data_IF_595527193795
#
_entry.id   IF_595527193795
#
_cell.length_a   1.000
_cell.length_b   1.000
_cell.length_c   1.000
_cell.angle_alpha   90.00
_cell.angle_beta   90.00
_cell.angle_gamma   90.00
#
_symmetry.space_group_name_H-M   'P 1'
#
loop_
_entity.id
_entity.type
_entity.pdbx_description
1 polymer ?
#
# COMPACT_ATOMS: atom_id res chain seq x y z
N UNK A 1 3.56 19.64 -5.63
CA UNK A 1 2.61 20.70 -5.68
C UNK A 1 1.98 20.20 -7.03
N UNK A 2 2.09 19.49 -8.44
CA UNK A 2 1.50 19.78 -9.27
C UNK A 2 0.64 18.06 -8.96
N UNK A 3 1.01 17.11 -8.06
CA UNK A 3 0.45 16.02 -7.87
C UNK A 3 -0.57 15.93 -6.83
N UNK A 4 -0.63 16.78 -5.75
CA UNK A 4 -1.58 17.06 -5.06
C UNK A 4 -2.35 18.06 -5.05
N UNK A 5 -2.41 19.25 -6.12
CA UNK A 5 -2.99 20.28 -6.14
C UNK A 5 -2.99 21.29 -5.20
N UNK A 6 -1.72 20.86 -4.58
CA UNK A 6 -1.54 21.90 -2.90
C UNK A 6 -1.28 23.38 -3.56
N UNK A 7 -1.20 24.11 -2.32
CA UNK A 7 -0.57 25.33 -2.27
C UNK A 7 0.75 25.42 -1.86
N UNK A 8 1.57 26.10 -2.52
CA UNK A 8 2.96 26.47 -1.51
C UNK A 8 3.10 27.71 -0.63
N UNK A 9 2.95 27.77 0.53
CA UNK A 9 3.16 29.09 1.38
C UNK A 9 4.13 29.41 1.40
N UNK A 10 5.19 28.85 1.31
CA UNK A 10 6.65 29.46 1.43
C UNK A 10 7.78 28.40 0.90
N UNK A 11 8.85 29.06 0.44
CA UNK A 11 9.84 27.84 -0.11
C UNK A 11 10.05 28.21 -1.42
N UNK A 12 11.11 27.31 -2.19
CA UNK A 12 11.28 27.20 -3.01
C UNK A 12 10.57 26.16 -3.74
N UNK A 13 9.73 26.32 -4.94
CA UNK A 13 9.46 25.22 -6.00
C UNK A 13 10.20 23.84 -6.60
N UNK A 14 11.64 24.18 -6.24
CA UNK A 14 12.53 23.49 -7.51
C UNK A 14 13.12 22.76 -6.22
N UNK A 15 12.41 22.18 -4.60
CA UNK A 15 13.15 21.75 -3.81
C UNK A 15 12.88 20.22 -3.91
N UNK A 16 14.42 19.36 -3.84
CA UNK A 16 14.06 18.03 -4.28
C UNK A 16 14.15 17.29 -2.74
N UNK A 17 13.68 16.19 -2.68
CA UNK A 17 12.83 15.50 -1.36
C UNK A 17 13.68 14.14 -1.94
N UNK A 18 14.17 13.66 -0.90
CA UNK A 18 14.83 12.43 -0.83
C UNK A 18 13.73 11.41 0.04
N UNK A 19 13.00 11.64 1.04
CA UNK A 19 11.92 10.89 1.78
C UNK A 19 11.11 11.55 2.43
N UNK A 20 9.94 10.87 3.30
CA UNK A 20 9.16 11.05 3.90
C UNK A 20 9.09 10.76 5.34
N UNK A 21 8.38 11.48 5.86
CA UNK A 21 7.88 10.93 7.57
C UNK A 21 6.94 11.72 8.07
N UNK A 22 6.07 10.83 9.02
CA UNK A 22 5.18 10.99 9.94
C UNK A 22 5.15 11.15 11.06
N UNK A 23 6.49 11.35 11.36
CA UNK A 23 6.90 10.80 13.00
C UNK A 23 7.56 12.05 13.17
N UNK A 24 7.16 13.48 13.87
CA UNK A 24 8.17 14.61 13.86
C UNK A 24 9.64 13.90 14.79
N UNK A 25 9.72 12.79 15.54
CA UNK A 25 10.56 12.60 16.19
C UNK A 25 11.97 11.45 15.51
N UNK A 26 10.79 11.10 14.62
CA UNK A 26 11.99 9.91 13.50
C UNK A 26 12.37 10.61 12.41
N UNK A 27 12.18 12.06 12.17
CA UNK A 27 13.06 13.35 11.13
C UNK A 27 14.09 12.89 11.11
N UNK A 28 14.43 12.91 9.30
CA UNK A 28 16.28 13.07 9.08
C UNK A 28 15.98 13.95 8.30
N UNK A 29 17.31 14.50 8.36
CA UNK A 29 17.67 15.79 7.36
C UNK A 29 17.67 15.34 5.70
N UNK A 30 16.70 16.56 5.52
CA UNK A 30 16.26 16.53 4.01
C UNK A 30 14.80 15.28 3.76
N UNK A 31 14.32 14.89 4.97
CA UNK A 31 13.12 14.21 4.85
C UNK A 31 11.52 15.51 4.41
N UNK A 32 10.42 15.16 4.18
CA UNK A 32 9.13 15.92 4.18
C UNK A 32 8.70 15.24 4.94
N UNK A 33 7.83 15.98 6.20
CA UNK A 33 7.15 15.62 6.63
C UNK A 33 5.63 15.75 6.56
N UNK A 34 5.13 14.43 6.76
CA UNK A 34 3.45 14.56 6.31
C UNK A 34 2.57 14.52 7.44
N UNK A 35 2.26 16.20 7.92
CA UNK A 35 1.16 15.94 9.16
C UNK A 35 -0.37 15.71 8.30
N UNK A 36 -0.23 14.46 9.23
CA UNK A 36 -1.66 13.76 8.64
C UNK A 36 -2.99 14.04 9.99
N UNK A 37 -4.37 14.45 9.28
CA UNK A 37 -5.13 14.08 10.64
C UNK A 37 -6.12 13.42 10.65
N UNK A 38 -5.86 12.86 12.26
CA UNK A 38 -6.22 12.00 12.85
C UNK A 38 -7.77 12.26 13.56
N UNK A 39 -8.31 11.51 14.14
CA UNK A 39 -9.90 11.57 14.88
C UNK A 39 -9.40 12.48 15.66
N UNK A 40 -8.51 12.10 16.69
CA UNK A 40 -8.12 12.94 18.05
C UNK A 40 -6.74 13.97 17.92
N UNK A 41 -6.48 14.33 16.83
CA UNK A 41 -5.49 15.23 16.69
C UNK A 41 -5.20 15.96 15.14
N UNK A 42 -4.35 16.98 14.74
CA UNK A 42 -3.73 17.11 13.80
C UNK A 42 -2.83 17.28 13.54
N UNK A 43 -2.45 16.39 13.42
CA UNK A 43 -0.75 16.15 12.41
C UNK A 43 0.18 17.44 11.70
N UNK A 44 -0.61 18.33 11.14
CA UNK A 44 -0.31 19.44 10.77
C UNK A 44 0.18 20.33 11.61
N UNK A 45 -0.11 20.53 13.37
CA UNK A 45 0.05 21.46 13.68
C UNK A 45 1.59 20.96 14.10
N UNK A 46 2.08 19.88 14.14
CA UNK A 46 3.49 19.55 14.70
C UNK A 46 4.61 20.07 13.45
N UNK A 47 3.74 20.29 12.61
CA UNK A 47 5.07 20.79 11.25
C UNK A 47 6.28 21.71 11.42
N UNK A 48 6.23 23.03 12.48
CA UNK A 48 6.95 23.41 13.09
C UNK A 48 7.85 22.39 13.91
N UNK A 49 7.82 21.65 14.86
CA UNK A 49 8.19 20.89 15.31
C UNK A 49 9.30 19.75 14.59
N UNK A 50 8.44 19.36 13.00
CA UNK A 50 9.39 18.70 12.46
C UNK A 50 10.09 19.40 11.36
N UNK A 51 10.19 20.86 11.26
CA UNK A 51 11.13 21.35 10.12
C UNK A 51 12.40 21.97 11.34
N UNK A 52 11.90 22.30 12.46
CA UNK A 52 13.08 22.60 13.55
C UNK A 52 14.00 20.75 14.18
N UNK A 53 13.51 20.00 13.77
CA UNK A 53 13.83 18.37 14.07
C UNK A 53 14.46 18.17 12.88
N UNK A 54 14.66 19.02 11.60
CA UNK A 54 15.82 18.53 10.48
C UNK A 54 14.87 18.50 9.02
N UNK A 55 13.44 18.09 9.45
CA UNK A 55 12.77 18.33 8.18
C UNK A 55 13.07 19.52 6.63
N UNK A 56 13.09 19.17 5.73
CA UNK A 56 13.40 20.11 4.89
C UNK A 56 11.92 20.68 4.35
N UNK A 57 10.46 20.12 4.37
CA UNK A 57 9.96 20.95 3.78
C UNK A 57 8.90 20.29 4.77
N UNK A 58 7.27 19.96 4.33
CA UNK A 58 5.81 20.15 5.27
C UNK A 58 4.74 20.04 4.53
N UNK A 59 4.12 18.41 4.60
CA UNK A 59 2.97 18.37 3.97
C UNK A 59 1.60 18.76 4.53
N UNK A 60 0.90 19.72 4.80
CA UNK A 60 0.16 19.43 5.74
C UNK A 60 -1.61 20.24 5.61
N UNK A 61 -2.31 19.48 5.96
CA UNK A 61 -4.00 20.11 5.75
C UNK A 61 -4.12 21.79 6.19
N UNK A 62 -5.32 22.08 5.55
CA UNK A 62 -5.55 23.69 5.84
C UNK A 62 -5.98 23.51 7.25
N UNK A 63 -5.54 24.28 8.26
CA UNK A 63 -5.93 24.56 9.07
C UNK A 63 -6.64 25.92 9.64
N UNK A 64 -7.84 26.27 9.60
CA UNK A 64 -8.03 27.38 10.10
C UNK A 64 -7.62 28.29 11.43
N UNK A 65 -7.34 29.45 11.22
CA UNK A 65 -6.07 30.15 11.81
C UNK A 65 -4.55 29.75 12.62
N UNK A 66 -4.28 28.81 12.07
CA UNK A 66 -2.92 28.52 12.04
C UNK A 66 -2.17 29.78 10.77
N UNK A 67 -1.46 30.25 12.00
CA UNK A 67 -0.47 31.12 11.36
C UNK A 67 0.92 30.02 11.28
N UNK A 68 1.45 30.57 9.74
CA UNK A 68 2.48 29.55 9.26
C UNK A 68 3.91 30.17 8.88
N UNK A 69 4.31 30.07 10.16
CA UNK A 69 5.92 30.54 10.37
C UNK A 69 6.81 30.20 9.24
N UNK A 70 7.71 31.53 8.90
CA UNK A 70 8.56 30.85 7.88
C UNK A 70 9.77 30.44 8.70
N UNK A 71 10.31 29.46 7.67
CA UNK A 71 11.78 28.87 8.59
C UNK A 71 13.02 29.18 7.26
N UNK A 72 13.66 29.52 7.38
CA UNK A 72 14.92 29.47 6.13
C UNK A 72 15.25 28.21 5.82
N UNK A 73 15.29 28.06 4.49
CA UNK A 73 15.72 26.69 3.76
C UNK A 73 14.55 25.61 3.91
N UNK A 74 13.37 26.22 4.31
CA UNK A 74 12.89 24.99 4.74
C UNK A 74 11.21 25.96 3.69
N UNK A 75 10.60 24.53 3.36
CA UNK A 75 9.01 24.76 2.70
C UNK A 75 7.70 24.56 3.07
N UNK A 76 6.81 24.79 3.07
CA UNK A 76 5.26 24.19 3.22
C UNK A 76 4.46 24.12 2.30
N UNK A 77 3.56 23.10 2.66
CA UNK A 77 2.61 23.15 1.06
C UNK A 77 1.52 23.03 2.00
N UNK A 78 0.50 23.26 1.57
CA UNK A 78 -0.57 23.07 2.00
C UNK A 78 -1.77 22.31 0.99
N UNK A 79 -2.61 21.23 1.59
CA UNK A 79 -3.34 20.92 0.69
C UNK A 79 -4.71 20.43 1.51
N UNK A 80 -5.62 20.17 0.42
CA UNK A 80 -7.43 20.09 1.15
C UNK A 80 -7.24 18.56 1.99
N UNK A 81 -6.30 17.66 1.84
CA UNK A 81 -6.52 16.38 2.19
C UNK A 81 -5.29 15.53 2.10
N UNK A 82 -4.21 15.40 3.34
CA UNK A 82 -3.05 14.97 3.33
C UNK A 82 -3.08 13.32 3.10
N UNK A 83 -4.16 12.75 3.04
CA UNK A 83 -4.22 11.26 2.98
C UNK A 83 -4.36 11.01 1.46
N UNK A 84 -4.95 11.52 1.03
CA UNK A 84 -5.34 12.22 -0.48
C UNK A 84 -3.96 12.61 -1.19
N UNK A 85 -3.02 13.55 -0.72
CA UNK A 85 -2.22 14.07 -1.55
C UNK A 85 -0.62 12.97 -1.21
N UNK A 86 -0.75 12.66 -0.41
CA UNK A 86 0.51 10.83 0.09
C UNK A 86 -0.01 10.00 -1.11
N UNK A 87 -1.09 9.43 -1.24
CA UNK A 87 -1.57 8.86 -1.97
C UNK A 87 -1.28 9.43 -3.37
N UNK A 88 -1.34 10.72 -4.08
CA UNK A 88 -0.96 11.14 -5.68
C UNK A 88 0.46 10.84 -5.48
N UNK A 89 1.48 11.50 -4.33
CA UNK A 89 2.73 11.38 -4.81
C UNK A 89 2.93 10.14 -4.74
N UNK A 90 2.61 9.06 -4.02
CA UNK A 90 3.19 7.59 -4.04
C UNK A 90 2.86 7.18 -5.37
N UNK A 91 1.51 7.40 -6.20
CA UNK A 91 1.16 6.94 -7.62
C UNK A 91 2.19 7.26 -8.42
N UNK A 92 2.60 9.18 -8.81
CA UNK A 92 3.73 9.29 -9.06
C UNK A 92 5.31 8.57 -9.21
N UNK A 93 5.55 8.69 -7.56
CA UNK A 93 6.91 7.91 -7.95
C UNK A 93 7.15 6.54 -8.39
N UNK A 94 5.86 5.57 -7.77
CA UNK A 94 5.13 4.28 -8.45
C UNK A 94 5.46 4.46 -10.20
N UNK A 95 4.99 5.15 -10.56
CA UNK A 95 5.00 5.05 -12.18
C UNK A 95 6.41 5.18 -12.66
N UNK A 96 7.45 6.18 -11.55
CA UNK A 96 8.71 5.99 -12.61
C UNK A 96 9.26 4.33 -12.09
N UNK A 97 9.05 3.97 -11.61
CA UNK A 97 9.83 2.20 -11.58
C UNK A 97 9.02 0.97 -12.08
N UNK A 98 9.96 0.71 -13.49
CA UNK A 98 9.27 -0.55 -14.16
C UNK A 98 9.74 -1.78 -13.61
N UNK A 99 8.93 -1.54 -12.36
CA UNK A 99 9.80 -2.82 -11.44
C UNK A 99 8.13 -4.13 -11.27
N UNK A 100 8.49 -5.21 -11.61
CA UNK A 100 7.38 -6.06 -10.55
C UNK A 100 7.15 -5.85 -9.61
N UNK A 101 5.22 -5.99 -9.00
CA UNK A 101 4.91 -5.35 -7.77
C UNK A 101 3.86 -6.82 -7.44
N UNK A 102 4.19 -7.28 -6.51
CA UNK A 102 2.98 -8.34 -6.21
C UNK A 102 2.47 -7.77 -4.93
N UNK A 103 0.94 -7.67 -5.11
CA UNK A 103 0.43 -6.82 -4.38
C UNK A 103 -0.70 -8.24 -3.26
N UNK A 104 -1.02 -8.31 -2.21
CA UNK A 104 -1.67 -9.27 -1.61
C UNK A 104 -2.93 -9.05 -0.28
N UNK A 105 -3.78 -9.52 -1.21
CA UNK A 105 -5.08 -9.44 -0.05
C UNK A 105 -5.69 -10.86 0.67
N UNK A 106 -6.61 -10.59 1.13
CA UNK A 106 -7.75 -12.19 1.90
C UNK A 106 -7.80 -11.22 3.28
N UNK A 107 -8.87 -12.54 3.39
CA UNK A 107 -9.73 -12.06 4.80
C UNK A 107 -8.68 -12.43 6.31
N UNK A 108 -7.38 -13.21 6.05
CA UNK A 108 -6.85 -13.79 6.44
C UNK A 108 -5.22 -14.72 5.85
N UNK A 109 -4.44 -14.51 7.01
CA UNK A 109 -2.80 -15.00 5.93
C UNK A 109 -1.66 -13.83 5.28
N UNK A 110 -2.55 -12.51 5.06
CA UNK A 110 -2.04 -11.55 4.44
C UNK A 110 -0.47 -11.11 4.39
N UNK A 111 -0.27 -11.07 5.76
CA UNK A 111 0.98 -10.82 6.23
C UNK A 111 2.13 -11.71 6.11
N UNK A 112 1.62 -12.91 6.85
CA UNK A 112 2.16 -14.72 6.56
C UNK A 112 2.96 -14.38 4.62
N UNK A 113 2.03 -14.62 4.17
CA UNK A 113 1.81 -14.88 2.72
C UNK A 113 2.62 -13.51 2.06
N UNK A 114 2.33 -12.33 2.03
CA UNK A 114 3.85 -11.18 1.74
C UNK A 114 4.76 -11.14 2.44
N UNK A 115 5.39 -11.89 3.58
CA UNK A 115 6.95 -12.31 3.91
C UNK A 115 7.31 -13.36 3.57
N UNK A 116 6.79 -14.53 3.03
CA UNK A 116 7.24 -15.77 2.52
C UNK A 116 7.52 -14.74 0.95
N UNK A 117 6.54 -14.31 0.16
CA UNK A 117 6.95 -13.98 -1.00
C UNK A 117 8.19 -13.46 -0.73
N UNK A 118 8.30 -12.50 0.06
CA UNK A 118 9.25 -11.49 0.06
C UNK A 118 10.58 -11.94 0.39
N UNK A 119 10.50 -13.11 1.10
CA UNK A 119 11.62 -13.96 1.49
C UNK A 119 12.46 -14.63 -0.04
N UNK A 120 11.55 -15.48 -0.60
CA UNK A 120 11.43 -16.00 -1.71
C UNK A 120 12.26 -15.01 -2.79
N UNK A 121 11.35 -13.58 -3.49
CA UNK A 121 11.87 -12.97 -3.78
C UNK A 121 13.00 -12.03 -3.89
N UNK A 122 13.00 -11.50 -2.36
CA UNK A 122 14.45 -11.23 -2.08
C UNK A 122 15.68 -11.96 -2.12
N UNK A 123 15.91 -13.10 -2.70
CA UNK A 123 16.79 -13.76 -2.77
C UNK A 123 17.48 -13.95 -4.09
N UNK A 124 16.63 -13.16 -4.92
CA UNK A 124 17.30 -12.65 -5.91
C UNK A 124 17.39 -11.19 -7.06
N UNK A 125 16.65 -10.55 -6.29
CA UNK A 125 16.24 -9.14 -6.22
C UNK A 125 16.03 -8.40 -5.20
N UNK A 126 16.53 -6.75 -5.00
CA UNK A 126 16.55 -6.21 -4.20
C UNK A 126 15.43 -5.51 -4.19
N UNK A 127 14.31 -6.18 -2.74
CA UNK A 127 13.15 -6.07 -2.59
C UNK A 127 12.59 -5.29 -1.95
N UNK A 128 11.52 -4.54 -1.71
CA UNK A 128 10.81 -3.56 -1.03
C UNK A 128 9.49 -3.97 -0.30
N UNK A 129 9.09 -4.19 0.50
CA UNK A 129 7.60 -4.77 1.40
C UNK A 129 7.13 -4.11 2.26
N UNK A 130 5.93 -4.37 2.35
CA UNK A 130 5.37 -3.23 3.56
C UNK A 130 5.86 -3.64 5.23
N UNK A 131 5.86 -3.05 5.50
CA UNK A 131 5.98 -3.32 7.10
C UNK A 131 5.57 -3.55 7.91
N UNK A 132 4.81 -4.39 8.50
CA UNK A 132 4.61 -4.65 9.71
C UNK A 132 3.22 -4.57 8.84
N UNK A 133 2.00 -4.23 9.74
CA UNK A 133 0.42 -3.87 8.93
C UNK A 133 -0.33 -2.71 8.51
N UNK A 134 1.43 -2.16 7.78
CA UNK A 134 1.05 -0.54 6.80
C UNK A 134 0.56 -1.04 5.80
N UNK A 135 -0.84 -1.51 5.67
CA UNK A 135 -1.34 -1.86 4.34
C UNK A 135 -2.51 -0.98 4.14
N UNK A 136 -2.68 -0.31 4.94
CA UNK A 136 -3.85 1.07 4.51
C UNK A 136 -3.43 2.12 3.56
N UNK A 137 -4.52 3.41 3.46
CA UNK A 137 -4.69 4.70 2.58
C UNK A 137 -3.11 5.42 3.23
N UNK A 138 -3.22 4.58 4.02
CA UNK A 138 -1.63 5.85 4.27
C UNK A 138 0.03 4.64 4.43
N UNK A 139 -0.95 3.96 4.85
CA UNK A 139 0.99 2.82 5.22
C UNK A 139 1.59 2.44 3.86
N UNK A 140 0.38 1.61 3.18
CA UNK A 140 0.69 1.14 1.74
C UNK A 140 1.39 2.64 1.24
N UNK A 141 0.93 3.86 0.70
CA UNK A 141 1.58 4.37 -0.38
C UNK A 141 3.12 4.95 0.36
N UNK A 142 2.99 5.11 2.07
CA UNK A 142 4.15 5.60 2.51
C UNK A 142 5.60 4.41 2.30
N UNK A 143 4.90 3.13 2.32
CA UNK A 143 5.67 2.23 1.73
C UNK A 143 6.21 2.53 -0.05
N UNK A 144 5.42 2.43 -0.58
CA UNK A 144 5.57 3.27 -2.09
C UNK A 144 6.84 4.44 -2.84
N UNK A 145 6.38 5.15 -1.43
CA UNK A 145 7.21 6.24 -0.95
C UNK A 145 8.65 6.01 -0.38
N UNK A 146 8.97 4.58 -0.10
CA UNK A 146 10.60 4.21 0.14
C UNK A 146 11.25 3.66 -0.98
N UNK A 147 10.49 3.31 -2.32
CA UNK A 147 11.14 3.11 -3.54
C UNK A 147 12.77 3.90 -3.84
N UNK A 148 13.39 3.21 -3.75
CA UNK A 148 15.21 4.20 -4.30
C UNK A 148 15.49 2.81 -5.37
N UNK A 149 16.68 1.96 -5.42
CA UNK A 149 17.27 1.08 -6.15
C UNK A 149 16.31 -0.26 -6.10
N UNK A 150 15.25 -0.28 -6.16
CA UNK A 150 14.43 -1.65 -5.31
C UNK A 150 13.99 -2.09 -6.71
N UNK A 151 14.28 -3.20 -6.72
CA UNK A 151 14.52 -4.16 -8.34
C UNK A 151 12.42 -5.04 -7.97
N UNK A 152 12.18 -5.02 -7.32
CA UNK A 152 10.97 -5.45 -6.69
C UNK A 152 10.23 -4.94 -5.26
N UNK A 153 8.73 -5.13 -5.47
CA UNK A 153 8.00 -4.39 -4.66
C UNK A 153 6.62 -5.65 -3.93
N UNK A 154 6.75 -5.65 -2.85
CA UNK A 154 5.54 -6.69 -2.38
C UNK A 154 4.58 -6.12 -1.49
N UNK A 155 3.72 -5.57 -1.77
CA UNK A 155 2.70 -4.82 -0.69
C UNK A 155 1.19 -5.71 -0.39
N UNK A 156 1.00 -5.23 0.88
CA UNK A 156 -0.15 -5.83 1.61
C UNK A 156 -0.73 -4.82 1.66
N UNK A 157 -2.41 -5.24 1.17
CA UNK A 157 -3.54 -4.06 0.77
C UNK A 157 -4.70 -4.87 1.86
N UNK A 158 -4.84 -4.10 2.39
CA UNK A 158 -5.99 -4.43 3.70
C UNK A 158 -7.52 -3.19 3.36
N UNK A 159 -8.12 -3.73 3.86
CA UNK A 159 -9.86 -3.46 3.28
C UNK A 159 -10.71 -3.25 4.38
N UNK A 160 -11.64 -2.69 4.93
CA UNK A 160 -12.40 -2.45 5.73
C UNK A 160 -13.79 -2.30 5.19
N UNK A 161 -13.91 -1.45 4.14
CA UNK A 161 -15.33 -1.23 3.15
C UNK A 161 -14.96 -1.46 1.72
N UNK A 162 -15.81 -1.16 0.86
CA UNK A 162 -15.82 -1.46 -0.76
C UNK A 162 -15.12 -0.16 -1.30
N UNK A 163 -14.70 -0.01 -2.06
CA UNK A 163 -13.47 0.93 -2.84
C UNK A 163 -12.49 1.28 -2.36
N UNK A 164 -11.55 0.74 -1.18
CA UNK A 164 -10.70 1.07 -0.33
C UNK A 164 -9.26 -0.20 -1.33
N UNK A 165 -9.62 -1.03 -1.90
CA UNK A 165 -9.04 -1.70 -2.55
C UNK A 165 -8.88 -0.90 -4.08
N UNK A 166 -9.35 -0.88 -4.31
CA UNK A 166 -9.74 0.29 -5.77
C UNK A 166 -8.56 1.46 -5.65
N UNK A 167 -8.71 2.04 -4.67
CA UNK A 167 -7.83 3.53 -4.51
C UNK A 167 -6.48 2.59 -4.32
N UNK A 168 -5.97 1.60 -3.75
CA UNK A 168 -4.65 1.20 -3.50
C UNK A 168 -4.16 0.78 -4.60
N UNK A 169 -5.05 -0.01 -5.51
CA UNK A 169 -4.34 -1.12 -6.16
C UNK A 169 -4.07 0.14 -7.52
N UNK A 170 -4.92 1.05 -7.48
CA UNK A 170 -4.68 2.42 -8.51
C UNK A 170 -3.35 2.70 -8.51
N UNK A 171 -3.14 3.10 -6.94
CA UNK A 171 -1.21 3.36 -6.28
C UNK A 171 -0.21 2.53 -7.11
N UNK A 172 -0.55 1.24 -6.37
CA UNK A 172 0.80 0.62 -6.50
C UNK A 172 0.54 0.02 -7.95
N UNK A 173 -0.29 -0.26 -8.89
CA UNK A 173 -0.44 -0.80 -10.20
C UNK A 173 0.46 -2.46 -10.08
N UNK A 174 -0.49 -3.49 -9.67
CA UNK A 174 0.65 -4.15 -9.32
C UNK A 174 0.78 -5.53 -11.08
N UNK A 175 1.83 -6.19 -11.34
CA UNK A 175 1.88 -7.24 -12.20
C UNK A 175 1.54 -8.27 -11.50
N UNK A 176 1.74 -8.53 -10.29
CA UNK A 176 1.03 -10.23 -9.92
C UNK A 176 -0.12 -9.05 -8.53
N UNK A 177 -1.24 -9.99 -8.78
CA UNK A 177 -2.54 -9.65 -7.48
C UNK A 177 -2.46 -11.00 -6.97
N UNK A 178 -2.55 -11.42 -5.30
CA UNK A 178 -2.79 -12.58 -4.62
C UNK A 178 -3.94 -12.03 -3.71
N UNK A 179 -4.76 -13.40 -4.29
CA UNK A 179 -5.66 -13.01 -2.84
C UNK A 179 -5.69 -14.36 -2.10
N UNK A 180 -5.74 -14.36 -0.56
CA UNK A 180 -5.36 -15.87 -0.21
C UNK A 180 -6.92 -16.16 0.40
N UNK A 181 -7.33 -15.76 0.65
CA UNK A 181 -9.12 -16.52 1.14
C UNK A 181 -9.70 -15.21 0.82
N UNK A 182 -11.09 -15.79 1.00
CA UNK A 182 -12.58 -14.90 1.31
C UNK A 182 -13.17 -15.45 2.21
N UNK A 183 -13.22 -15.07 4.09
CA UNK A 183 -13.74 -15.36 4.66
C UNK A 183 -14.32 -14.39 5.39
N UNK A 184 -14.92 -14.36 6.70
CA UNK A 184 -16.07 -13.62 7.27
C UNK A 184 -15.04 -12.63 8.01
N UNK A 185 -13.78 -11.83 7.99
CA UNK A 185 -13.21 -10.74 8.20
C UNK A 185 -14.34 -9.55 7.82
N UNK A 186 -14.53 -8.26 8.64
CA UNK A 186 -15.18 -6.82 8.00
C UNK A 186 -16.94 -7.58 7.49
N UNK A 187 -16.96 -9.07 7.38
CA UNK A 187 -18.37 -8.99 7.64
C UNK A 187 -19.72 -8.00 7.88
N UNK A 188 -19.34 -7.59 9.12
CA UNK A 188 -20.08 -6.46 10.35
C UNK A 188 -20.15 -5.28 9.00
N UNK A 189 -19.08 -4.59 8.43
CA UNK A 189 -19.27 -3.27 7.04
C UNK A 189 -19.48 -3.73 5.97
N UNK A 190 -19.64 -5.14 5.38
CA UNK A 190 -20.19 -5.93 4.27
C UNK A 190 -21.09 -6.99 3.96
N UNK A 191 -21.96 -7.20 5.13
CA UNK A 191 -23.05 -7.87 5.29
C UNK A 191 -22.94 -9.16 4.78
N UNK A 192 -22.04 -10.09 3.95
CA UNK A 192 -22.11 -11.16 3.28
C UNK A 192 -20.80 -11.56 2.66
N UNK A 193 -20.24 -13.03 2.47
CA UNK A 193 -18.80 -13.25 1.90
C UNK A 193 -18.86 -12.52 0.31
N UNK A 194 -19.89 -12.55 -0.19
CA UNK A 194 -20.26 -12.64 -1.30
C UNK A 194 -19.32 -11.12 -1.93
N UNK A 195 -20.49 -10.45 -0.71
CA UNK A 195 -19.62 -8.63 -0.81
C UNK A 195 -18.29 -8.53 -0.66
N UNK A 196 -17.79 -9.55 0.65
CA UNK A 196 -16.28 -9.99 0.98
C UNK A 196 -15.38 -10.13 -0.57
N UNK A 197 -15.81 -10.82 -1.04
CA UNK A 197 -15.11 -11.31 -2.22
C UNK A 197 -15.45 -10.26 -3.47
N UNK A 198 -16.45 -9.45 -3.75
CA UNK A 198 -16.62 -8.59 -4.77
C UNK A 198 -15.54 -7.14 -4.00
N UNK A 199 -15.76 -6.71 -2.50
CA UNK A 199 -14.36 -5.97 -2.41
C UNK A 199 -13.20 -6.48 -2.03
N UNK A 200 -12.81 -7.80 -2.39
CA UNK A 200 -11.17 -8.36 -2.53
C UNK A 200 -10.76 -8.26 -4.27
N UNK A 201 -11.80 -8.20 -5.09
CA UNK A 201 -11.80 -8.27 -6.04
C UNK A 201 -11.20 -7.14 -6.71
N UNK A 202 -11.72 -5.83 -6.20
CA UNK A 202 -11.18 -4.67 -6.60
C UNK A 202 -9.60 -4.47 -6.33
N UNK A 203 -8.93 -5.45 -5.90
CA UNK A 203 -7.13 -5.81 -6.31
C UNK A 203 -7.10 -5.49 -7.77
N UNK A 204 -7.97 -6.66 -8.08
CA UNK A 204 -7.98 -6.83 -10.22
C UNK A 204 -7.92 -5.56 -10.80
N UNK A 205 -8.71 -4.51 -10.09
CA UNK A 205 -8.98 -3.13 -10.96
C UNK A 205 -7.62 -2.29 -11.77
N UNK A 206 -6.78 -2.36 -10.81
CA UNK A 206 -5.69 -2.07 -11.03
C UNK A 206 -4.24 -3.15 -11.97
N UNK A 207 -4.47 -3.85 -11.54
CA UNK A 207 -3.60 -4.92 -12.29
C UNK A 207 -3.18 -4.53 -13.85
N UNK A 208 -1.95 -4.60 -13.78
CA UNK A 208 -1.44 -4.26 -15.24
C UNK A 208 -1.78 -5.21 -16.17
N UNK A 209 -1.71 -4.42 -17.93
CA UNK A 209 -2.27 -5.46 -18.93
C UNK A 209 -1.34 -6.63 -18.88
N UNK A 210 -1.81 -7.75 -19.51
CA UNK A 210 -0.59 -9.32 -18.70
C UNK A 210 -0.45 -9.33 -17.70
N UNK A 211 -1.06 -8.93 -16.65
CA UNK A 211 -0.64 -8.81 -14.85
C UNK A 211 -1.40 -10.38 -15.00
N UNK A 212 -0.89 -11.10 -13.68
CA UNK A 212 -1.11 -12.47 -13.31
C UNK A 212 -2.23 -12.56 -12.00
N UNK A 213 -3.86 -12.97 -11.99
CA UNK A 213 -4.60 -13.20 -10.55
C UNK A 213 -3.85 -14.15 -9.61
N UNK A 214 -3.31 -14.35 -8.77
CA UNK A 214 -2.71 -15.46 -8.12
C UNK A 214 -4.48 -15.88 -6.94
N UNK A 215 -5.01 -17.06 -7.06
CA UNK A 215 -5.92 -17.36 -6.86
C UNK A 215 -5.86 -18.50 -5.51
N UNK A 216 -6.05 -19.09 -4.40
CA UNK A 216 -6.50 -20.07 -3.29
C UNK A 216 -7.34 -20.58 -4.17
N UNK A 217 -7.22 -21.60 -4.81
CA UNK A 217 -8.41 -23.21 -4.93
C UNK A 217 -9.45 -23.40 -3.94
N UNK A 218 -8.81 -23.66 -3.29
CA UNK A 218 -9.64 -24.47 -2.29
C UNK A 218 -10.68 -23.72 -1.45
N UNK A 219 -10.67 -22.26 -1.29
CA UNK A 219 -11.80 -21.17 -1.17
C UNK A 219 -12.71 -21.66 -2.10
N UNK A 220 -14.25 -21.77 -1.68
CA UNK A 220 -14.95 -21.97 -2.25
C UNK A 220 -15.58 -21.11 -3.34
N UNK A 221 -15.83 -19.69 -2.96
CA UNK A 221 -16.03 -18.78 -3.52
C UNK A 221 -15.08 -18.28 -4.47
N UNK A 222 -13.66 -18.12 -4.43
CA UNK A 222 -12.61 -17.84 -4.82
C UNK A 222 -12.22 -18.97 -6.36
N UNK A 223 -12.74 -20.12 -5.95
CA UNK A 223 -12.94 -21.19 -7.12
C UNK A 223 -13.62 -21.13 -7.91
N UNK A 224 -15.13 -20.81 -7.54
CA UNK A 224 -16.34 -20.17 -8.24
C UNK A 224 -16.28 -19.35 -8.99
N UNK A 225 -15.73 -18.00 -8.57
CA UNK A 225 -15.42 -17.14 -9.27
C UNK A 225 -13.94 -17.38 -10.46
N UNK A 226 -13.82 -18.04 -10.35
CA UNK A 226 -12.47 -18.68 -11.14
C UNK A 226 -12.80 -19.24 -12.36
N UNK A 227 -13.56 -20.36 -12.05
CA UNK A 227 -14.57 -21.23 -13.28
C UNK A 227 -14.86 -20.03 -14.19
N UNK A 228 -15.81 -19.17 -13.73
CA UNK A 228 -16.75 -17.60 -14.04
C UNK A 228 -15.82 -16.73 -15.14
N UNK A 229 -14.72 -16.58 -14.39
CA UNK A 229 -13.70 -15.44 -15.13
C UNK A 229 -12.33 -15.94 -16.18
N UNK A 230 -12.46 -16.00 -17.09
CA UNK A 230 -11.37 -16.50 -17.81
C UNK A 230 -11.02 -15.32 -18.52
N UNK A 231 -11.02 -14.10 -18.79
CA UNK A 231 -10.87 -13.02 -19.28
C UNK A 231 -9.41 -12.90 -18.61
N UNK A 232 -9.20 -12.94 -17.27
CA UNK A 232 -7.70 -12.82 -16.51
C UNK A 232 -6.90 -13.68 -17.17
N UNK A 233 -5.45 -13.81 -16.85
CA UNK A 233 -4.39 -14.66 -16.55
C UNK A 233 -4.51 -15.27 -15.21
N UNK A 234 -4.38 -16.07 -14.99
CA UNK A 234 -5.08 -16.81 -13.12
C UNK A 234 -3.92 -17.82 -13.06
N UNK A 235 -3.32 -18.13 -12.54
CA UNK A 235 -2.84 -18.83 -11.58
C UNK A 235 -3.47 -19.39 -10.10
N UNK A 236 -3.95 -20.65 -10.24
CA UNK A 236 -4.38 -21.16 -8.83
C UNK A 236 -2.99 -22.09 -8.29
N UNK A 237 -3.45 -22.10 -7.03
CA UNK A 237 -3.12 -23.11 -5.86
C UNK A 237 -3.88 -23.35 -4.87
N UNK A 238 -3.80 -25.02 -4.24
CA UNK A 238 -4.14 -25.65 -3.40
C UNK A 238 -3.55 -26.91 -3.00
N UNK A 239 -4.46 -27.68 -2.17
CA UNK A 239 -4.08 -28.74 -1.37
C UNK A 239 -5.13 -29.65 -1.67
N UNK A 240 -6.47 -29.00 -2.03
CA UNK A 240 -7.45 -30.26 -2.14
C UNK A 240 -8.53 -30.05 -3.36
N UNK A 241 -8.37 -28.94 -3.91
CA UNK A 241 -8.87 -28.67 -5.57
C UNK A 241 -7.55 -28.69 -6.56
N UNK A 242 -7.83 -29.22 -7.67
CA UNK A 242 -7.07 -29.28 -8.76
C UNK A 242 -6.68 -27.96 -9.42
N UNK A 243 -5.19 -27.34 -9.53
CA UNK A 243 -4.80 -26.62 -9.18
C UNK A 243 -3.41 -26.36 -10.28
N UNK A 244 -3.19 -25.06 -10.89
CA UNK A 244 -1.95 -24.79 -11.21
C UNK A 244 -0.57 -25.07 -10.74
N UNK A 245 -0.79 -24.98 -9.08
CA UNK A 245 0.15 -25.71 -8.25
C UNK A 245 -0.14 -26.46 -7.41
N UNK A 246 -0.15 -27.53 -6.97
CA UNK A 246 -0.73 -28.28 -6.24
C UNK A 246 0.29 -28.44 -4.84
N UNK A 247 0.05 -28.36 -3.37
CA UNK A 247 1.17 -29.30 -2.33
C UNK A 247 0.48 -30.79 -2.29
N UNK A 248 1.83 -31.78 -2.60
CA UNK A 248 1.51 -33.07 -1.85
C UNK A 248 2.56 -33.60 -1.27
N UNK A 249 2.42 -34.47 -0.26
CA UNK A 249 2.63 -35.33 0.15
C UNK A 249 3.38 -34.42 1.43
N UNK A 250 2.35 -33.64 2.14
CA UNK A 250 2.48 -32.60 3.22
C UNK A 250 2.99 -33.25 4.57
N UNK A 251 4.07 -33.04 4.95
CA UNK A 251 4.49 -33.16 6.10
C UNK A 251 4.58 -32.29 7.19
N UNK A 252 4.25 -32.26 8.32
CA UNK A 252 3.95 -31.28 9.62
C UNK A 252 4.51 -32.45 10.74
N UNK A 253 5.67 -31.27 11.34
CA UNK A 253 6.16 -31.77 11.97
C UNK A 253 6.52 -30.45 13.72
N UNK A 254 7.36 -30.13 14.61
CA UNK A 254 7.36 -29.47 15.66
C UNK A 254 7.95 -28.30 15.14
N UNK A 255 8.62 -28.59 14.06
CA UNK A 255 9.25 -26.93 13.42
C UNK A 255 8.45 -26.40 12.23
N UNK A 256 7.71 -27.07 11.45
CA UNK A 256 7.12 -26.57 10.45
C UNK A 256 6.34 -27.79 9.84
N UNK A 257 6.07 -27.29 8.71
CA UNK A 257 5.58 -28.30 7.48
C UNK A 257 6.78 -28.50 6.07
N UNK A 258 6.59 -29.51 5.62
CA UNK A 258 7.30 -29.57 4.31
C UNK A 258 6.60 -30.42 3.27
#
# INVERSE_FOLDING_TARGET
>A
LKATNGTLIYGNKLEECESFSKNTKEIKDGDVYIGFRGERFDGGKFYEDALKNGAKGAIINKIDGLEIKRLENKFVIQVDDTVEAVGQIAKLKREKYNIPVIAITGSVGKTSTKDIIYSVVSQKYNALKTQGNMNNHIGMPMTILGLRDHEALVVEMGMNHFGELSKLTAIAKPTIAVITNVGTAHIGNLGSRENILKAKLEILEGLQQGGTAVLNNDNDLLHKWYLENKQYQIVTYGINNYSSNMAENIEYNETGSK
#
